data_IF_164806956916
#
_entry.id   IF_164806956916
#
_cell.length_a   1.000
_cell.length_b   1.000
_cell.length_c   1.000
_cell.angle_alpha   90.00
_cell.angle_beta   90.00
_cell.angle_gamma   90.00
#
_symmetry.space_group_name_H-M   'P 1'
#
loop_
_entity.id
_entity.type
_entity.pdbx_description
1 polymer ?
#
# COMPACT_ATOMS: atom_id res chain seq x y z
N UNK A 1 -6.32 5.88 9.17
CA UNK A 1 -5.07 4.27 9.26
C UNK A 1 -4.61 4.67 7.54
N UNK A 2 -6.24 4.21 6.52
CA UNK A 2 -6.15 4.40 5.69
C UNK A 2 -5.42 5.32 4.58
N UNK A 3 -6.01 7.12 5.00
CA UNK A 3 -5.55 8.00 4.78
C UNK A 3 -4.19 8.30 4.79
N UNK A 4 -3.24 7.22 5.92
CA UNK A 4 -1.68 7.58 5.95
C UNK A 4 -1.05 6.60 4.85
N UNK A 5 -1.54 5.51 4.41
CA UNK A 5 -1.15 4.97 3.41
C UNK A 5 -1.46 5.44 2.28
N UNK A 6 -2.45 6.38 1.78
CA UNK A 6 -2.64 7.28 0.58
C UNK A 6 -1.71 8.59 0.54
N UNK A 7 -1.37 8.85 2.29
CA UNK A 7 -0.08 10.27 1.97
C UNK A 7 1.31 9.53 1.55
N UNK A 8 1.62 8.23 2.08
CA UNK A 8 2.70 7.54 2.12
C UNK A 8 2.97 7.13 0.45
N UNK A 9 1.44 6.20 -0.17
CA UNK A 9 1.64 6.07 -1.46
C UNK A 9 1.83 7.29 -2.12
N UNK A 10 1.30 8.43 -2.15
CA UNK A 10 1.51 9.79 -2.71
C UNK A 10 2.85 9.99 -2.87
N UNK A 11 3.60 10.30 -1.99
CA UNK A 11 4.72 10.62 -1.30
C UNK A 11 5.83 10.07 -2.01
N UNK A 12 5.73 8.84 -2.17
CA UNK A 12 6.76 7.81 -2.81
C UNK A 12 6.23 7.65 -4.47
N UNK A 13 5.23 8.04 -5.03
CA UNK A 13 4.80 8.38 -6.43
C UNK A 13 5.44 9.62 -6.98
N UNK A 14 5.31 10.79 -5.97
CA UNK A 14 6.06 11.83 -6.36
C UNK A 14 7.84 11.79 -6.41
N UNK A 15 8.23 10.97 -5.51
CA UNK A 15 9.50 10.62 -5.83
C UNK A 15 10.23 9.56 -6.55
N UNK A 16 8.80 9.00 -7.42
CA UNK A 16 9.38 7.67 -8.48
C UNK A 16 9.37 8.98 -9.47
N UNK A 17 8.84 10.11 -9.94
CA UNK A 17 8.94 10.76 -10.93
C UNK A 17 9.93 11.71 -10.79
N UNK A 18 10.58 12.08 -9.63
CA UNK A 18 11.69 12.34 -9.31
C UNK A 18 12.60 11.65 -10.29
N UNK A 19 12.84 10.93 -9.70
CA UNK A 19 14.14 9.58 -10.19
C UNK A 19 13.76 9.77 -11.52
N UNK A 20 12.51 9.53 -12.18
CA UNK A 20 12.61 8.74 -13.65
C UNK A 20 12.59 10.12 -14.30
N UNK A 21 12.83 11.48 -13.89
CA UNK A 21 13.09 12.52 -14.74
C UNK A 21 14.93 12.73 -14.64
N UNK A 22 15.29 12.42 -13.27
CA UNK A 22 16.99 12.38 -13.29
C UNK A 22 17.09 10.73 -13.86
N UNK A 23 17.05 9.85 -13.93
CA UNK A 23 17.25 8.62 -14.60
C UNK A 23 16.47 8.34 -16.28
N UNK A 24 16.12 8.82 -16.78
CA UNK A 24 15.41 8.61 -17.87
C UNK A 24 16.02 7.66 -18.76
N UNK A 25 14.65 6.62 -19.01
CA UNK A 25 14.88 5.51 -19.70
C UNK A 25 15.32 4.21 -18.71
N UNK A 26 15.71 4.19 -17.24
CA UNK A 26 15.49 3.71 -16.18
C UNK A 26 14.49 2.58 -16.21
N UNK A 27 14.50 1.61 -16.67
CA UNK A 27 13.12 0.37 -16.61
C UNK A 27 12.84 0.04 -15.38
N UNK A 28 13.52 -0.06 -14.48
CA UNK A 28 13.47 -0.79 -13.11
C UNK A 28 12.49 0.24 -12.58
N UNK A 29 12.20 1.69 -12.57
CA UNK A 29 11.70 2.62 -12.34
C UNK A 29 9.96 2.66 -13.20
N UNK A 30 10.08 1.78 -14.45
CA UNK A 30 8.72 2.43 -15.26
C UNK A 30 7.61 1.57 -14.99
N UNK A 31 7.38 0.24 -14.33
CA UNK A 31 6.58 0.19 -13.26
C UNK A 31 5.88 0.57 -11.75
N UNK A 32 6.45 1.34 -10.95
CA UNK A 32 6.10 1.99 -10.10
C UNK A 32 5.22 2.92 -9.74
N UNK A 33 4.89 3.95 -11.09
CA UNK A 33 4.01 4.83 -11.16
C UNK A 33 2.36 3.73 -11.33
N UNK A 34 2.51 2.62 -11.96
CA UNK A 34 1.08 2.04 -11.93
C UNK A 34 0.58 1.60 -10.37
N UNK A 35 1.40 0.67 -9.99
CA UNK A 35 1.47 -0.09 -8.99
C UNK A 35 1.18 1.44 -7.63
N UNK A 36 1.62 2.09 -7.81
CA UNK A 36 1.65 3.38 -6.61
C UNK A 36 0.03 4.15 -6.87
N UNK A 37 -0.12 4.48 -8.45
CA UNK A 37 -1.65 4.57 -8.55
C UNK A 37 -2.70 3.42 -8.32
N UNK A 38 -2.53 2.49 -8.23
CA UNK A 38 -3.76 1.34 -8.27
C UNK A 38 -3.47 1.29 -6.38
N UNK A 39 -2.85 1.40 -5.87
CA UNK A 39 -2.67 1.57 -3.92
C UNK A 39 -3.59 2.69 -4.20
N UNK A 40 -3.50 4.18 -4.78
CA UNK A 40 -4.22 5.23 -4.60
C UNK A 40 -5.63 5.12 -5.07
N UNK A 41 -5.42 4.71 -6.10
CA UNK A 41 -7.01 4.66 -6.84
C UNK A 41 -8.11 3.67 -7.03
N UNK A 42 -7.22 2.37 -6.16
CA UNK A 42 -8.36 0.94 -6.53
C UNK A 42 -8.13 0.83 -4.60
N UNK A 43 -7.17 0.64 -4.38
CA UNK A 43 -6.77 -0.26 -3.12
C UNK A 43 -7.43 0.74 -1.99
N UNK A 44 -6.37 1.91 -1.41
CA UNK A 44 -7.24 3.16 -0.69
C UNK A 44 -8.89 2.89 -0.51
N UNK A 45 -9.75 3.29 -1.70
CA UNK A 45 -11.29 3.67 -1.82
C UNK A 45 -11.92 2.13 -1.13
N UNK A 46 -11.35 1.15 -1.82
CA UNK A 46 -11.83 -0.14 -1.27
C UNK A 46 -11.07 -0.30 0.35
N UNK A 47 -10.18 -0.21 0.67
CA UNK A 47 -9.73 -0.26 2.05
C UNK A 47 -10.42 0.66 3.00
N UNK A 48 -10.99 1.75 2.39
CA UNK A 48 -12.05 3.22 3.17
C UNK A 48 -13.31 1.88 3.13
N UNK A 49 -13.90 1.95 2.26
CA UNK A 49 -15.06 1.09 2.46
C UNK A 49 -15.35 -0.54 3.27
N UNK A 50 -14.19 -1.11 3.06
CA UNK A 50 -13.82 -2.27 3.57
C UNK A 50 -13.75 -1.93 5.29
N UNK A 51 -13.14 -0.98 5.29
CA UNK A 51 -13.17 -0.67 7.01
C UNK A 51 -14.23 -0.42 7.95
N UNK A 52 -14.90 0.18 7.16
CA UNK A 52 -16.38 -0.01 7.73
C UNK A 52 -17.45 -1.10 7.98
N UNK A 53 -16.78 -1.95 7.09
CA UNK A 53 -17.38 -3.62 6.48
C UNK A 53 -16.40 -4.31 7.29
N UNK A 54 -15.58 -4.01 7.81
CA UNK A 54 -14.06 -5.45 8.12
C UNK A 54 -13.45 -6.08 7.22
N UNK A 55 -12.68 -5.88 5.63
CA UNK A 55 -12.25 -6.61 5.08
C UNK A 55 -10.77 -6.32 5.09
N UNK A 56 -9.78 -7.27 5.93
CA UNK A 56 -8.56 -6.96 5.69
C UNK A 56 -8.08 -6.93 4.19
N UNK A 57 -8.35 -8.04 3.26
CA UNK A 57 -7.71 -8.74 2.05
C UNK A 57 -7.71 -7.02 1.36
N UNK A 58 -7.65 -6.24 1.40
CA UNK A 58 -7.53 -4.77 0.70
C UNK A 58 -5.99 -3.98 0.90
N UNK A 59 -5.96 -4.18 2.40
CA UNK A 59 -4.85 -3.31 3.02
C UNK A 59 -3.72 -4.30 2.58
N UNK A 60 -4.11 -5.86 2.09
CA UNK A 60 -2.45 -6.36 1.79
C UNK A 60 -2.29 -6.52 0.72
N UNK A 61 -3.31 -6.01 -0.13
CA UNK A 61 -3.23 -6.06 -1.81
C UNK A 61 -1.96 -4.42 -1.78
N UNK A 62 -2.50 -3.45 -1.12
CA UNK A 62 -1.41 -2.17 -1.26
C UNK A 62 -0.21 -2.55 -0.54
N UNK A 63 0.04 -3.39 0.60
CA UNK A 63 1.49 -4.00 1.00
C UNK A 63 2.10 -4.72 -0.67
N UNK A 64 1.61 -5.73 -1.18
CA UNK A 64 2.18 -6.19 -2.33
C UNK A 64 2.39 -5.47 -3.64
N UNK A 65 1.71 -4.43 -4.00
CA UNK A 65 1.79 -3.42 -4.58
C UNK A 65 3.22 -2.62 -4.52
N UNK A 66 3.72 -2.09 -3.45
CA UNK A 66 4.52 -1.27 -2.71
C UNK A 66 5.78 -2.52 -3.08
N UNK A 67 6.15 -3.45 -2.56
CA UNK A 67 6.60 -4.57 -2.46
C UNK A 67 7.11 -4.96 -4.03
N UNK A 68 6.05 -5.07 -4.57
CA UNK A 68 6.34 -5.14 -6.34
C UNK A 68 7.33 -3.96 -7.26
N UNK A 69 6.95 -2.94 -6.97
CA UNK A 69 8.04 -1.85 -7.20
C UNK A 69 9.19 -2.35 -7.13
N UNK A 70 9.77 -2.47 -5.65
CA UNK A 70 10.93 -3.33 -4.78
C UNK A 70 11.69 -4.30 -5.88
N UNK A 71 10.51 -4.95 -6.19
CA UNK A 71 11.25 -6.26 -6.77
C UNK A 71 11.47 -6.07 -8.27
N UNK A 72 11.55 -4.84 -8.82
CA UNK A 72 11.69 -4.20 -9.78
C UNK A 72 13.07 -3.73 -10.43
N UNK A 73 13.88 -3.61 -9.39
CA UNK A 73 15.25 -3.18 -8.79
C UNK A 73 15.66 -4.77 -8.55
N UNK A 74 17.41 -4.96 -9.07
CA UNK A 74 18.15 -5.89 -8.86
C UNK A 74 19.04 -5.25 -7.40
N UNK A 75 17.96 -5.45 -6.36
CA UNK A 75 18.93 -5.16 -5.10
C UNK A 75 18.16 -4.33 -4.69
N UNK A 76 18.51 -3.09 -3.10
CA UNK A 76 18.06 -2.21 -2.89
C UNK A 76 17.91 -1.28 -3.53
N UNK A 77 16.73 -0.90 -3.84
CA UNK A 77 16.25 0.41 -4.68
C UNK A 77 16.65 2.28 -4.45
N UNK A 78 16.41 3.19 -4.86
CA UNK A 78 16.91 4.58 -4.41
C UNK A 78 15.38 4.43 -3.75
N UNK A 79 14.74 3.96 -3.72
CA UNK A 79 13.41 3.66 -3.51
C UNK A 79 12.91 2.48 -1.84
N UNK A 80 13.98 1.70 -1.75
CA UNK A 80 14.04 0.86 -0.57
C UNK A 80 12.73 1.47 1.07
N UNK A 81 13.63 2.36 1.65
CA UNK A 81 12.84 2.68 2.43
C UNK A 81 11.57 3.33 2.46
N UNK A 82 10.77 4.36 1.35
CA UNK A 82 9.72 4.95 0.49
C UNK A 82 8.89 3.45 0.79
N UNK A 83 9.57 2.37 -0.06
CA UNK A 83 8.52 0.92 -0.11
C UNK A 83 8.34 0.51 1.16
N UNK A 84 9.10 0.22 1.99
CA UNK A 84 9.23 -0.05 3.62
C UNK A 84 8.09 0.81 4.40
N UNK A 85 8.19 2.18 4.23
CA UNK A 85 7.12 2.61 4.95
C UNK A 85 5.51 2.66 4.83
N UNK A 86 5.68 2.61 2.84
CA UNK A 86 3.86 2.13 2.50
C UNK A 86 4.16 0.58 3.18
N UNK A 87 4.57 -0.02 2.47
CA UNK A 87 4.59 -1.62 3.14
C UNK A 87 3.82 -1.84 4.56
N UNK A 88 4.52 -0.94 5.49
CA UNK A 88 4.56 -1.13 7.02
C UNK A 88 3.29 -0.56 7.41
N UNK A 89 2.90 0.86 6.57
CA UNK A 89 1.34 1.12 7.19
C UNK A 89 0.60 0.20 6.53
N UNK A 90 0.88 -0.12 5.47
CA UNK A 90 -0.78 -1.17 4.72
C UNK A 90 -0.44 -2.24 5.86
N UNK A 91 0.33 -2.45 6.43
CA UNK A 91 0.62 -4.01 7.16
C UNK A 91 -0.35 -3.37 8.71
N UNK A 92 0.14 -2.69 9.08
CA UNK A 92 -0.78 -2.26 10.46
C UNK A 92 -2.36 -1.91 10.00
N UNK A 93 -2.53 -1.67 8.73
CA UNK A 93 -4.15 -1.27 8.53
C UNK A 93 -4.72 -2.88 8.42
N UNK A 94 -4.39 -3.25 7.80
CA UNK A 94 -4.77 -4.51 7.99
C UNK A 94 -4.93 -5.32 8.60
N UNK A 95 -3.86 -5.76 9.78
CA UNK A 95 -3.79 -6.14 11.13
C UNK A 95 -5.47 -5.17 12.01
N UNK A 96 -5.53 -4.19 11.68
CA UNK A 96 -6.41 -3.27 12.84
C UNK A 96 -7.62 -3.85 11.90
N UNK A 97 -7.88 -4.02 10.51
CA UNK A 97 -8.99 -4.49 9.67
C UNK A 97 -9.36 -6.04 10.67
N UNK A 98 -8.62 -6.80 10.20
CA UNK A 98 -8.41 -8.25 10.86
C UNK A 98 -8.82 -8.21 12.54
N UNK A 99 -8.75 -7.53 13.15
CA UNK A 99 -9.17 -7.28 14.88
C UNK A 99 -10.24 -6.79 14.95
N UNK A 100 -10.75 -5.45 13.85
CA UNK A 100 -12.33 -5.14 14.38
C UNK A 100 -12.73 -6.58 13.41
N UNK A 101 -12.77 -7.23 12.48
CA UNK A 101 -13.43 -8.33 12.29
C UNK A 101 -14.06 -9.35 13.64
N UNK A 102 -12.62 -9.89 13.94
CA UNK A 102 -12.28 -10.89 14.74
C UNK A 102 -13.71 -10.52 15.96
N UNK A 103 -13.63 -8.69 16.57
CA UNK A 103 -14.29 -8.63 17.42
C UNK A 103 -16.29 -8.34 17.09
N UNK A 104 -16.62 -8.49 15.71
CA UNK A 104 -17.80 -7.82 15.02
C UNK A 104 -18.09 -9.78 15.15
N UNK A 105 -17.38 -10.51 14.91
CA UNK A 105 -17.75 -11.90 15.10
C UNK A 105 -17.90 -12.61 16.32
N UNK A 106 -17.64 -12.36 17.36
CA UNK A 106 -17.65 -12.88 18.81
C UNK A 106 -18.62 -12.27 19.11
N UNK A 107 -18.86 -10.61 18.95
CA UNK A 107 -20.36 -10.35 19.19
C UNK A 107 -21.53 -11.18 18.79
N UNK A 108 -21.54 -11.29 17.90
CA UNK A 108 -22.64 -12.47 17.39
C UNK A 108 -22.80 -14.05 17.85
N UNK A 109 -22.17 -14.42 18.17
CA UNK A 109 -21.29 -15.59 18.62
C UNK A 109 -21.68 -16.02 20.16
N UNK A 110 -22.90 -14.59 20.71
CA UNK A 110 -22.87 -14.84 22.07
C UNK A 110 -24.52 -14.67 22.52
N UNK A 111 -25.16 -14.73 21.06
CA UNK A 111 -26.73 -14.51 21.00
C UNK A 111 -27.36 -16.05 21.32
#
# INVERSE_FOLDING_TARGET
MVEIVQAKATVTLFKVSELRDQRPGDKSLSSCPEFYSRISQADIPKASEAFNKGNPKVAEQGMNEADSCEHGFSGSSPLTDYNKYVHGVAAVAAAIARTLLSYSVNAIGNQ
#
